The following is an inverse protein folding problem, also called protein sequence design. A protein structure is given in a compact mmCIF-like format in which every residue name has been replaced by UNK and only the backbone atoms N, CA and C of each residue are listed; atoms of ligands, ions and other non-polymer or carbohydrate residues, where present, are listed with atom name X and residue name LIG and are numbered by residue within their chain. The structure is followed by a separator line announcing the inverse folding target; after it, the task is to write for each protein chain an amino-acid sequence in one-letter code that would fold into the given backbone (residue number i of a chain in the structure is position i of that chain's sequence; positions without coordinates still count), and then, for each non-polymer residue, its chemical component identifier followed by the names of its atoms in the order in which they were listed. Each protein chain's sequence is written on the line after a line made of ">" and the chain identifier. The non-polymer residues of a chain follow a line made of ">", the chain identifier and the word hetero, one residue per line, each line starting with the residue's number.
data_IF_542159084889
#
_entry.id   IF_542159084889
#
_cell.length_a   1.000
_cell.length_b   1.000
_cell.length_c   1.000
_cell.angle_alpha   90.00
_cell.angle_beta   90.00
_cell.angle_gamma   90.00
#
_symmetry.space_group_name_H-M   'P 1'
#
loop_
_entity.id
_entity.type
_entity.pdbx_description
1 polymer ?
#
# COMPACT_ATOMS: atom_id res chain seq x y z
N UNK A 1 -7.26 18.16 12.13
CA UNK A 1 -7.39 17.71 10.61
C UNK A 1 -7.63 15.96 10.44
N UNK A 2 -8.97 16.07 9.36
CA UNK A 2 -9.49 15.13 8.71
C UNK A 2 -8.50 14.34 7.56
N UNK A 3 -8.13 13.22 7.25
CA UNK A 3 -8.26 12.53 5.94
C UNK A 3 -8.96 11.37 5.66
N UNK A 4 -9.53 11.14 4.46
CA UNK A 4 -10.00 9.87 4.33
C UNK A 4 -8.92 9.18 3.46
N UNK A 5 -9.41 7.87 3.78
CA UNK A 5 -8.30 6.75 3.03
C UNK A 5 -9.36 5.71 2.65
N UNK A 6 -8.57 5.47 1.55
CA UNK A 6 -9.33 3.87 0.61
C UNK A 6 -8.59 2.69 0.82
N UNK A 7 -8.59 1.35 1.12
CA UNK A 7 -8.15 0.23 1.66
C UNK A 7 -9.08 -0.62 0.77
N UNK A 8 -8.68 -1.18 0.01
CA UNK A 8 -8.86 -2.77 -1.05
C UNK A 8 -8.37 -4.11 -0.13
N UNK A 9 -9.20 -5.16 -0.18
CA UNK A 9 -8.71 -6.18 -0.17
C UNK A 9 -9.02 -7.11 -1.38
N UNK A 10 -8.12 -8.01 -1.54
CA UNK A 10 -8.12 -8.71 -2.91
C UNK A 10 -7.78 -10.12 -2.79
N UNK A 11 -8.38 -11.05 -2.66
CA UNK A 11 -8.75 -12.54 -2.69
C UNK A 11 -8.71 -13.40 -3.60
N UNK A 12 -9.89 -14.88 -3.45
CA UNK A 12 -9.54 -15.67 -4.57
C UNK A 12 -11.35 -15.59 -4.85
N UNK A 13 -12.18 -15.45 -5.56
CA UNK A 13 -13.36 -15.91 -5.87
C UNK A 13 -13.81 -17.76 -5.44
N UNK A 14 -14.76 -17.60 -4.87
CA UNK A 14 -15.21 -19.16 -5.20
C UNK A 14 -16.55 -19.42 -4.55
N UNK A 15 -17.49 -20.31 -5.00
CA UNK A 15 -18.66 -20.70 -4.96
C UNK A 15 -19.16 -21.55 -3.59
N UNK A 16 -19.30 -20.67 -2.07
CA UNK A 16 -19.85 -20.93 -1.10
C UNK A 16 -19.56 -22.76 -0.81
N UNK A 17 -20.49 -23.52 -1.57
CA UNK A 17 -20.52 -25.13 -1.07
C UNK A 17 -19.11 -25.42 -1.75
N UNK A 18 -18.97 -25.44 -3.15
CA UNK A 18 -17.82 -26.32 -3.61
C UNK A 18 -16.91 -26.41 -3.31
N UNK A 19 -15.90 -25.36 -2.95
CA UNK A 19 -14.62 -25.43 -2.09
C UNK A 19 -13.84 -25.19 -1.25
N UNK A 20 -14.46 -25.24 0.02
CA UNK A 20 -13.29 -24.35 1.19
C UNK A 20 -12.34 -23.89 1.41
N UNK A 21 -11.17 -25.33 1.27
CA UNK A 21 -10.13 -25.13 1.20
C UNK A 21 -9.09 -24.10 0.12
N UNK A 22 -9.41 -24.03 -0.39
CA UNK A 22 -8.74 -22.84 -1.81
C UNK A 22 -9.51 -21.75 -1.62
N UNK A 23 -10.23 -21.10 -0.79
CA UNK A 23 -11.07 -19.87 -0.76
C UNK A 23 -10.22 -18.67 0.32
N UNK A 24 -10.27 -17.36 -0.60
CA UNK A 24 -9.71 -16.48 0.23
C UNK A 24 -10.68 -15.35 0.49
N UNK A 25 -11.16 -14.95 1.74
CA UNK A 25 -12.60 -14.07 2.13
C UNK A 25 -11.80 -12.66 2.23
N UNK A 26 -12.18 -11.87 1.13
CA UNK A 26 -11.57 -10.38 1.08
C UNK A 26 -12.97 -9.68 2.70
N UNK A 27 -13.82 -10.34 2.46
CA UNK A 27 -14.49 -9.34 3.33
C UNK A 27 -14.59 -9.92 4.56
N UNK A 28 -13.76 -11.39 5.19
CA UNK A 28 -13.19 -11.38 6.76
C UNK A 28 -12.11 -10.74 6.96
N UNK A 29 -10.91 -10.02 5.78
CA UNK A 29 -10.07 -9.37 6.12
C UNK A 29 -10.95 -8.06 6.66
N UNK A 30 -11.64 -7.47 6.07
CA UNK A 30 -12.63 -5.85 6.61
C UNK A 30 -13.16 -6.24 8.02
N UNK A 31 -13.73 -7.51 8.00
CA UNK A 31 -14.26 -7.79 9.66
C UNK A 31 -13.26 -7.99 10.94
N UNK A 32 -11.88 -8.40 10.16
CA UNK A 32 -10.95 -8.60 11.22
C UNK A 32 -10.75 -6.75 12.33
N UNK A 33 -10.85 -5.96 11.28
CA UNK A 33 -10.46 -4.67 11.59
C UNK A 33 -10.98 -4.35 13.14
N UNK A 34 -11.02 -3.88 14.09
CA UNK A 34 -11.67 -3.42 15.17
C UNK A 34 -12.10 -1.99 15.12
N UNK A 35 -12.11 -1.35 14.19
CA UNK A 35 -12.33 0.08 14.40
C UNK A 35 -14.22 0.75 13.87
N UNK A 36 -14.04 0.92 14.76
CA UNK A 36 -15.70 1.30 14.45
C UNK A 36 -16.18 2.59 13.35
N UNK A 37 -15.42 3.39 13.07
CA UNK A 37 -15.49 4.61 11.77
C UNK A 37 -14.95 4.15 10.51
N UNK A 38 -15.49 3.48 9.94
CA UNK A 38 -15.58 2.74 8.36
C UNK A 38 -16.73 2.62 7.45
N UNK A 39 -16.53 2.63 6.02
CA UNK A 39 -17.75 2.20 5.49
C UNK A 39 -17.66 1.55 4.62
N UNK A 40 -17.98 0.64 4.74
CA UNK A 40 -17.81 -0.92 3.27
C UNK A 40 -18.18 -0.22 1.76
N UNK A 41 -17.64 0.01 1.16
CA UNK A 41 -17.87 0.66 -0.48
C UNK A 41 -18.59 -0.78 -0.76
N UNK A 42 -18.08 -1.86 -0.72
CA UNK A 42 -17.85 -3.28 -1.84
C UNK A 42 -18.26 -4.03 -0.68
N UNK A 43 -18.97 -5.02 -0.10
CA UNK A 43 -18.45 -6.02 0.58
C UNK A 43 -19.03 -7.61 -0.21
N UNK A 44 -18.96 -7.27 -1.61
CA UNK A 44 -19.68 -8.19 -2.19
C UNK A 44 -20.61 -8.22 -3.29
N UNK A 45 -20.69 -9.37 -4.13
CA UNK A 45 -22.22 -9.18 -5.48
C UNK A 45 -22.90 -9.94 -5.35
N UNK A 46 -23.03 -11.03 -4.45
CA UNK A 46 -23.62 -12.15 -4.06
C UNK A 46 -23.94 -12.81 -2.63
N UNK A 47 -24.98 -12.93 -1.47
CA UNK A 47 -25.11 -13.55 -0.65
C UNK A 47 -24.13 -15.10 -0.39
N UNK A 48 -24.30 -15.72 -2.03
CA UNK A 48 -23.65 -17.40 -2.00
C UNK A 48 -22.57 -17.60 -2.94
N UNK A 49 -21.75 -16.22 -2.87
CA UNK A 49 -20.66 -15.95 -3.34
C UNK A 49 -19.53 -15.83 -1.95
N UNK A 50 -18.44 -16.24 -2.07
CA UNK A 50 -17.13 -15.44 -1.00
C UNK A 50 -16.73 -14.37 -1.66
N UNK A 51 -16.68 -13.04 -1.33
CA UNK A 51 -16.38 -12.02 -1.96
C UNK A 51 -14.74 -12.18 -2.27
N UNK A 52 -14.35 -11.89 -3.37
CA UNK A 52 -12.83 -11.76 -3.95
C UNK A 52 -12.30 -10.31 -3.77
N UNK A 53 -13.45 -9.45 -3.51
CA UNK A 53 -13.17 -7.82 -3.41
C UNK A 53 -14.04 -7.73 -2.41
N UNK A 54 -13.20 -6.48 -1.54
CA UNK A 54 -13.63 -5.88 -0.70
C UNK A 54 -13.34 -4.23 -0.70
N UNK A 55 -13.93 -3.65 -0.81
CA UNK A 55 -13.73 -1.43 -0.73
C UNK A 55 -14.03 -1.50 0.99
N UNK A 56 -12.96 -0.63 1.39
CA UNK A 56 -13.10 0.19 2.91
C UNK A 56 -12.75 1.47 2.62
N UNK A 57 -13.82 2.37 3.41
CA UNK A 57 -13.15 3.95 3.24
C UNK A 57 -13.18 4.15 4.75
N UNK A 58 -11.47 4.65 5.76
CA UNK A 58 -11.57 5.19 6.59
C UNK A 58 -11.50 6.70 6.93
N UNK A 59 -11.87 7.26 7.82
CA UNK A 59 -11.70 8.76 8.50
C UNK A 59 -10.79 8.70 9.62
N UNK A 60 -9.13 9.36 8.97
CA UNK A 60 -7.96 9.70 9.91
C UNK A 60 -8.19 10.91 10.33
N UNK A 61 -8.64 10.73 11.97
CA UNK A 61 -8.50 12.18 12.38
C UNK A 61 -7.44 12.29 13.81
N UNK A 62 -7.14 13.75 14.01
CA UNK A 62 -5.84 14.20 14.65
C UNK A 62 -5.88 15.49 14.85
N UNK A 63 -5.74 15.92 15.79
CA UNK A 63 -5.59 17.25 16.40
C UNK A 63 -4.81 18.12 15.94
N UNK A 64 -3.48 17.26 15.42
CA UNK A 64 -2.01 17.55 14.91
C UNK A 64 -1.58 17.27 13.63
N UNK A 65 -1.28 17.64 12.29
CA UNK A 65 -0.60 17.45 10.93
C UNK A 65 0.60 16.80 11.69
N UNK A 66 1.16 17.37 12.42
CA UNK A 66 2.22 15.74 12.27
C UNK A 66 2.26 14.65 13.07
N UNK A 67 1.28 14.93 13.66
CA UNK A 67 1.01 12.95 14.14
C UNK A 67 0.05 12.38 13.64
N UNK A 68 -0.17 12.68 11.75
CA UNK A 68 -0.99 12.28 11.04
C UNK A 68 -0.21 11.19 9.84
N UNK A 69 1.58 11.13 9.61
CA UNK A 69 2.20 10.89 9.29
C UNK A 69 2.58 9.19 10.05
N UNK A 70 2.18 9.65 11.46
CA UNK A 70 2.47 8.22 12.83
C UNK A 70 1.12 7.65 12.37
N UNK A 71 -0.21 8.09 12.72
CA UNK A 71 -1.45 7.27 12.43
C UNK A 71 -1.50 6.78 11.37
N UNK A 72 -0.90 7.49 10.16
CA UNK A 72 -1.16 6.35 8.80
C UNK A 72 -0.79 5.41 8.85
N UNK A 73 0.57 5.62 9.12
CA UNK A 73 1.48 4.27 9.25
C UNK A 73 1.29 3.19 10.08
N UNK A 74 0.31 3.42 11.52
CA UNK A 74 0.09 2.71 12.27
C UNK A 74 -1.29 2.15 11.72
N UNK A 75 -2.25 2.86 10.71
CA UNK A 75 -3.23 2.40 10.32
C UNK A 75 -2.84 1.68 9.17
N UNK A 76 -2.06 1.64 7.78
CA UNK A 76 -1.65 1.03 8.00
C UNK A 76 -0.87 -0.76 7.74
N UNK A 77 -0.27 -0.24 9.29
CA UNK A 77 0.06 -1.49 9.63
C UNK A 77 -0.94 -2.45 10.23
N UNK A 78 -2.17 -2.19 10.95
CA UNK A 78 -3.17 -2.84 11.16
C UNK A 78 -4.16 -3.89 9.78
N UNK A 79 -3.96 -2.45 8.96
CA UNK A 79 -4.79 -2.97 7.40
C UNK A 79 -3.72 -4.11 6.79
N UNK A 80 -2.69 -4.05 6.61
CA UNK A 80 -1.78 -5.31 6.53
C UNK A 80 -1.70 -6.38 7.45
N UNK A 81 -1.92 -6.43 8.85
CA UNK A 81 -2.43 -7.07 10.14
C UNK A 81 -3.51 -7.93 9.58
N UNK A 82 -4.31 -7.18 9.12
CA UNK A 82 -5.98 -8.05 8.73
C UNK A 82 -5.40 -8.88 7.29
N UNK A 83 -5.21 -8.43 6.45
CA UNK A 83 -4.54 -9.19 5.34
C UNK A 83 -3.70 -9.98 5.57
N UNK A 84 -2.98 -10.70 6.08
CA UNK A 84 -1.58 -11.83 6.39
C UNK A 84 -2.84 -12.95 6.50
N UNK A 85 -3.55 -12.98 7.69
CA UNK A 85 -4.40 -13.83 8.64
C UNK A 85 -4.95 -14.68 7.20
N UNK A 86 -5.85 -13.76 6.79
CA UNK A 86 -6.90 -13.90 5.70
C UNK A 86 -6.38 -14.58 4.50
N UNK A 87 -4.91 -13.88 3.74
CA UNK A 87 -4.28 -14.64 2.54
C UNK A 87 -4.66 -13.54 1.77
N UNK A 88 -5.54 -12.36 2.09
CA UNK A 88 -5.96 -11.53 1.43
C UNK A 88 -4.50 -10.48 0.90
N UNK A 89 -4.71 -10.21 -0.85
CA UNK A 89 -3.62 -8.78 -0.57
C UNK A 89 -4.33 -7.46 -0.67
N UNK A 90 -3.68 -6.81 0.15
CA UNK A 90 -4.12 -5.55 0.82
C UNK A 90 -3.50 -4.21 -0.43
N UNK A 91 -4.35 -3.92 -1.05
CA UNK A 91 -3.76 -2.27 -1.51
C UNK A 91 -4.00 -1.04 -0.76
N UNK A 92 -3.71 -0.35 -0.55
CA UNK A 92 -3.58 1.03 0.64
C UNK A 92 -3.14 2.11 -0.41
N UNK A 93 -4.54 3.40 -1.05
CA UNK A 93 -4.39 3.93 -1.89
C UNK A 93 -3.58 5.30 -0.78
N UNK A 94 -3.30 6.16 -1.78
CA UNK A 94 -2.57 7.63 -0.85
C UNK A 94 -3.94 8.30 -0.81
N UNK A 95 -3.86 9.52 -0.22
CA UNK A 95 -5.07 10.40 0.03
C UNK A 95 -5.52 10.88 -1.45
N UNK A 96 -7.12 10.91 -1.80
CA UNK A 96 -7.70 11.63 -3.48
C UNK A 96 -6.74 13.22 -3.86
N UNK A 97 -6.36 13.86 -2.70
CA UNK A 97 -5.98 14.63 -3.05
C UNK A 97 -4.21 14.66 -3.32
N UNK A 98 -3.69 13.78 -2.56
CA UNK A 98 -2.51 13.47 -3.09
C UNK A 98 -2.17 12.49 -4.46
N UNK A 99 -3.62 11.77 -5.01
CA UNK A 99 -3.41 10.96 -6.28
C UNK A 99 -3.55 12.20 -7.24
N UNK A 100 -4.46 13.01 -7.13
CA UNK A 100 -4.83 14.36 -8.04
C UNK A 100 -3.58 14.95 -8.40
N UNK A 101 -2.86 15.67 -6.76
CA UNK A 101 -1.96 16.20 -7.22
C UNK A 101 -0.61 15.63 -7.97
N UNK A 102 -0.41 14.10 -7.92
CA UNK A 102 0.64 12.80 -8.41
C UNK A 102 0.19 12.91 -10.21
N UNK A 103 -1.54 13.43 -10.13
CA UNK A 103 -1.37 12.85 -11.85
C UNK A 103 -2.12 14.56 -12.53
N UNK A 104 -1.68 15.76 -11.55
CA UNK A 104 -1.53 16.83 -12.23
C UNK A 104 -0.42 17.18 -13.29
N UNK A 105 -1.01 17.73 -14.57
CA UNK A 105 -0.28 18.09 -15.32
C UNK A 105 1.16 18.69 -15.18
N UNK A 106 0.95 19.90 -13.88
CA UNK A 106 1.79 20.43 -13.31
C UNK A 106 2.94 19.82 -12.84
N UNK A 107 2.65 18.74 -12.23
CA UNK A 107 3.16 17.78 -11.64
C UNK A 107 4.43 16.80 -12.54
N UNK A 108 3.94 16.44 -14.00
CA UNK A 108 4.65 16.05 -14.82
C UNK A 108 5.63 16.23 -15.29
N UNK A 109 5.74 17.91 -14.96
CA UNK A 109 7.52 18.39 -15.44
C UNK A 109 8.55 17.96 -14.20
N UNK A 110 7.89 17.79 -13.31
CA UNK A 110 8.79 17.64 -11.93
C UNK A 110 9.49 16.24 -11.97
N UNK A 111 8.22 15.45 -12.32
CA UNK A 111 8.98 14.05 -12.58
C UNK A 111 9.24 13.59 -13.40
N UNK A 112 9.48 14.09 -14.39
CA UNK A 112 10.61 14.05 -15.56
C UNK A 112 12.02 14.43 -15.51
N UNK A 113 11.86 15.92 -14.64
CA UNK A 113 13.29 15.91 -14.21
C UNK A 113 13.64 15.28 -13.53
N UNK A 114 13.24 14.81 -12.31
CA UNK A 114 13.34 13.58 -11.30
C UNK A 114 13.82 12.51 -12.12
N UNK A 115 13.04 11.53 -13.04
CA UNK A 115 13.11 10.59 -13.60
C UNK A 115 14.42 10.46 -14.38
N UNK A 116 14.42 11.87 -15.14
CA UNK A 116 15.74 12.00 -15.94
C UNK A 116 17.50 12.13 -15.08
N UNK A 117 17.58 12.69 -13.97
CA UNK A 117 18.13 12.87 -12.77
C UNK A 117 18.51 11.88 -12.50
N UNK A 118 17.25 10.93 -11.92
CA UNK A 118 17.77 9.29 -11.51
C UNK A 118 18.32 8.45 -12.63
N UNK A 119 18.27 8.54 -14.02
CA UNK A 119 18.81 8.33 -14.89
C UNK A 119 19.86 8.07 -15.41
N UNK A 120 20.09 9.75 -15.28
CA UNK A 120 21.79 10.16 -15.30
C UNK A 120 22.59 9.65 -14.71
N UNK A 121 22.31 10.01 -13.34
CA UNK A 121 22.88 9.02 -11.90
C UNK A 121 23.39 7.73 -12.43
N UNK A 122 22.13 6.85 -12.65
CA UNK A 122 22.41 5.75 -12.73
C UNK A 122 23.26 5.12 -14.42
N UNK A 123 23.12 6.21 -15.15
CA UNK A 123 24.63 5.80 -16.46
C UNK A 123 25.96 6.44 -15.43
N UNK A 124 26.13 7.10 -15.18
CA UNK A 124 27.32 7.55 -14.17
C UNK A 124 27.55 6.70 -13.44
N UNK A 125 27.28 5.87 -12.78
CA UNK A 125 27.14 4.57 -12.10
C UNK A 125 27.66 3.43 -12.75
N UNK A 126 27.10 3.52 -13.91
CA UNK A 126 27.44 1.68 -14.87
C UNK A 126 28.87 2.37 -15.91
N UNK A 127 28.51 3.42 -16.17
CA UNK A 127 29.52 3.85 -17.22
C UNK A 127 31.15 4.10 -16.31
N UNK A 128 31.49 4.09 -15.61
CA UNK A 128 32.74 4.63 -14.51
C UNK A 128 32.76 3.23 -13.28
N UNK A 129 33.88 2.30 -14.02
CA UNK A 129 34.36 0.89 -13.46
C UNK A 129 34.70 1.33 -12.17
N UNK A 130 34.83 2.84 -11.16
CA UNK A 130 35.73 3.09 -10.24
C UNK A 130 34.04 3.31 -9.20
N UNK A 131 33.78 4.00 -9.85
CA UNK A 131 32.11 4.22 -9.45
C UNK A 131 30.98 3.43 -8.99
N UNK A 132 31.30 2.35 -10.02
CA UNK A 132 30.24 1.13 -9.57
C UNK A 132 31.14 0.19 -8.67
N UNK A 133 32.10 -0.13 -8.48
CA UNK A 133 32.95 -0.76 -7.32
C UNK A 133 32.86 -0.51 -5.49
N UNK A 134 32.66 1.37 -5.81
CA UNK A 134 32.79 2.04 -4.34
C UNK A 134 30.98 1.61 -4.43
N UNK A 135 30.14 2.09 -5.31
CA UNK A 135 29.17 1.67 -4.38
C UNK A 135 28.59 0.36 -4.46
N UNK A 136 29.30 -0.85 -5.01
CA UNK A 136 29.28 -2.47 -4.72
C UNK A 136 29.60 -2.47 -3.15
N UNK A 137 30.53 -1.75 -2.66
CA UNK A 137 31.30 -1.99 -1.54
C UNK A 137 30.39 -1.06 -0.40
N UNK A 138 29.86 -0.16 -0.37
CA UNK A 138 28.92 0.91 -0.05
C UNK A 138 27.86 -0.13 0.57
N UNK A 139 26.93 -1.08 -0.67
CA UNK A 139 25.80 -1.48 -0.31
C UNK A 139 26.26 -2.90 0.25
N UNK A 140 27.19 -3.81 -0.16
CA UNK A 140 27.46 -4.28 0.50
C UNK A 140 27.71 -4.44 2.63
N UNK A 141 28.65 -3.22 2.84
CA UNK A 141 28.74 -2.81 4.15
C UNK A 141 27.48 -2.00 4.60
N UNK A 142 26.32 -1.71 4.20
CA UNK A 142 25.30 -1.18 4.27
C UNK A 142 23.90 -2.56 4.83
N UNK A 143 24.40 -3.49 4.14
CA UNK A 143 23.51 -4.87 4.43
C UNK A 143 24.20 -5.71 5.10
N UNK A 144 25.41 -5.40 5.93
CA UNK A 144 26.19 -5.89 6.72
C UNK A 144 25.64 -5.35 8.33
N UNK A 145 25.02 -4.54 8.23
CA UNK A 145 24.72 -3.44 9.17
C UNK A 145 23.67 -3.31 9.47
N UNK A 146 22.70 -4.09 8.81
CA UNK A 146 21.07 -3.95 8.63
C UNK A 146 20.57 -5.29 9.50
N UNK A 147 21.91 -6.35 9.56
CA UNK A 147 21.87 -7.88 9.58
C UNK A 147 22.41 -7.86 10.90
N UNK A 148 22.85 -7.26 12.03
CA UNK A 148 23.35 -7.03 12.60
C UNK A 148 22.11 -6.01 14.09
#
# INVERSE_FOLDING_TARGET
>A
MLRRVSVKYHGKPSHGGAYPWGRVNALDAAAALQQPLRIITHGGEKPNIIPAYTGLEFCLRTPLVKDLRDLKAKAEACFGGAAVPTGCQMHFNHTEEHTEAAGAETAQLYTLRTAKARATTAVDVVCCPDRLRKVREDFGLAKLKQEK
#
